data_IF_776842696310
#
_entry.id   IF_776842696310
#
_cell.length_a   1.000
_cell.length_b   1.000
_cell.length_c   1.000
_cell.angle_alpha   90.00
_cell.angle_beta   90.00
_cell.angle_gamma   90.00
#
_symmetry.space_group_name_H-M   'P 1'
#
loop_
_entity.id
_entity.type
_entity.pdbx_description
1 polymer ?
#
# COMPACT_ATOMS: atom_id res chain seq x y z
N UNK A 1 -3.25 0.14 22.42
CA UNK A 1 -4.21 0.46 21.37
C UNK A 1 -5.36 0.86 23.07
N UNK A 2 -6.48 1.36 23.04
CA UNK A 2 -7.38 1.66 23.53
C UNK A 2 -8.38 0.72 23.26
N UNK A 3 -8.95 -0.57 23.58
CA UNK A 3 -10.09 -1.04 22.87
C UNK A 3 -10.93 -0.75 22.73
N UNK A 4 -11.81 -0.33 23.73
CA UNK A 4 -12.97 0.24 23.73
C UNK A 4 -13.58 1.34 22.72
N UNK A 5 -12.12 2.29 22.71
CA UNK A 5 -12.26 3.27 21.03
C UNK A 5 -11.86 2.89 20.04
N UNK A 6 -11.29 1.56 19.93
CA UNK A 6 -10.73 0.91 18.75
C UNK A 6 -12.39 0.32 18.38
N UNK A 7 -13.14 -0.37 19.08
CA UNK A 7 -14.25 -1.17 18.76
C UNK A 7 -15.45 -0.19 18.12
N UNK A 8 -15.30 1.17 19.11
CA UNK A 8 -16.31 2.47 18.95
C UNK A 8 -15.97 2.75 17.14
N UNK A 9 -14.85 3.12 17.08
CA UNK A 9 -14.82 3.43 15.90
C UNK A 9 -14.70 2.18 14.35
N UNK A 10 -14.80 1.03 14.82
CA UNK A 10 -15.01 -0.10 14.44
C UNK A 10 -16.41 -0.18 13.56
N UNK A 11 -17.26 -0.28 14.93
CA UNK A 11 -18.75 -0.67 15.03
C UNK A 11 -19.94 0.85 14.06
N UNK A 12 -18.80 2.08 14.30
CA UNK A 12 -19.41 3.30 13.68
C UNK A 12 -19.16 3.29 12.62
N UNK A 13 -18.15 2.38 11.73
CA UNK A 13 -17.28 2.46 10.30
C UNK A 13 -17.15 3.70 10.29
N UNK A 14 -16.50 4.48 11.28
CA UNK A 14 -16.11 5.92 11.15
C UNK A 14 -14.92 6.22 10.21
N UNK A 15 -14.08 5.08 9.08
CA UNK A 15 -13.22 5.51 8.55
C UNK A 15 -13.40 4.41 7.35
N UNK A 16 -14.57 4.07 6.84
CA UNK A 16 -15.35 3.11 5.74
C UNK A 16 -15.22 4.02 4.56
N UNK A 17 -14.74 5.57 4.28
CA UNK A 17 -14.78 5.72 3.27
C UNK A 17 -13.39 6.30 2.96
N UNK A 18 -12.36 5.94 3.86
CA UNK A 18 -11.17 5.76 3.61
C UNK A 18 -10.50 4.68 2.99
N UNK A 19 -11.00 3.46 3.49
CA UNK A 19 -11.22 2.16 2.74
C UNK A 19 -11.23 1.90 1.78
N UNK A 20 -12.54 2.50 1.56
CA UNK A 20 -13.17 2.27 -0.33
C UNK A 20 -12.48 2.92 -0.89
N UNK A 21 -12.21 3.97 -0.46
CA UNK A 21 -10.97 5.35 -1.16
C UNK A 21 -9.52 4.35 -1.52
N UNK A 22 -9.20 3.75 -0.41
CA UNK A 22 -8.03 3.31 -0.91
C UNK A 22 -7.77 1.82 -1.80
N UNK A 23 -8.98 1.39 -1.65
CA UNK A 23 -9.04 0.00 -2.16
C UNK A 23 -9.65 0.42 -3.77
N UNK A 24 -10.14 1.19 -3.76
CA UNK A 24 -10.36 2.09 -5.71
C UNK A 24 -9.08 2.63 -5.54
N UNK A 25 -8.24 2.90 -5.29
CA UNK A 25 -6.70 3.30 -5.68
C UNK A 25 -5.66 2.97 -5.87
N UNK A 26 -5.60 1.76 -4.98
CA UNK A 26 -4.84 0.25 -5.54
C UNK A 26 -5.77 -0.10 -6.77
N UNK A 27 -6.75 -0.54 -7.04
CA UNK A 27 -7.58 -1.19 -7.85
C UNK A 27 -7.25 -0.53 -9.39
N UNK A 28 -7.15 0.67 -9.41
CA UNK A 28 -6.74 2.36 -10.58
C UNK A 28 -5.40 2.34 -10.51
N UNK A 29 -4.33 1.83 -9.58
CA UNK A 29 -2.97 1.54 -10.16
C UNK A 29 -2.95 0.44 -10.48
N UNK A 30 -3.78 -0.86 -10.43
CA UNK A 30 -3.28 -2.22 -11.24
C UNK A 30 -2.84 -2.88 -10.11
N UNK A 31 -3.19 -2.80 -8.85
CA UNK A 31 -2.82 -3.59 -7.51
C UNK A 31 -3.56 -4.60 -7.75
N UNK A 32 -2.62 -6.04 -8.15
CA UNK A 32 -3.75 -7.14 -8.23
C UNK A 32 -3.92 -8.23 -6.90
N UNK A 33 -2.43 -7.93 -6.19
CA UNK A 33 -2.38 -8.51 -4.75
C UNK A 33 -0.80 -7.85 -3.63
N UNK A 34 -0.89 -8.15 -2.62
CA UNK A 34 0.18 -7.62 -1.74
C UNK A 34 1.25 -8.42 -1.46
N UNK A 35 2.57 -8.00 -1.18
CA UNK A 35 2.55 -6.61 -1.59
C UNK A 35 2.89 -6.24 -2.74
N UNK A 36 2.43 -5.30 -2.86
CA UNK A 36 2.73 -4.29 -4.34
C UNK A 36 3.05 -2.86 -3.62
N UNK A 37 4.08 -2.93 -4.33
CA UNK A 37 5.05 -1.69 -4.02
C UNK A 37 5.44 -0.57 -5.52
N UNK A 38 5.58 0.63 -5.39
CA UNK A 38 5.90 1.75 -6.77
C UNK A 38 7.00 2.44 -6.25
N UNK A 39 8.16 1.87 -6.75
CA UNK A 39 9.43 2.79 -6.89
C UNK A 39 9.44 3.56 -7.56
N UNK A 40 9.40 5.50 -7.58
CA UNK A 40 9.06 6.32 -8.62
C UNK A 40 8.04 6.13 -9.93
N UNK A 41 6.67 5.64 -9.01
CA UNK A 41 5.73 5.16 -10.27
C UNK A 41 5.49 3.81 -11.21
N UNK A 42 7.24 3.05 -11.37
CA UNK A 42 7.60 1.69 -11.69
C UNK A 42 7.01 0.80 -10.76
N UNK A 43 6.09 -0.06 -10.85
CA UNK A 43 5.64 -1.07 -10.27
C UNK A 43 5.94 -2.37 -10.32
N UNK A 44 6.57 -2.03 -8.99
CA UNK A 44 7.50 -3.56 -8.41
C UNK A 44 6.82 -4.77 -7.15
N UNK A 45 6.62 -5.89 -8.04
CA UNK A 45 5.26 -6.75 -7.10
C UNK A 45 5.83 -8.19 -6.30
N UNK A 46 5.09 -8.30 -5.06
CA UNK A 46 5.48 -9.17 -4.51
C UNK A 46 6.53 -9.04 -3.15
N UNK A 47 6.72 -9.78 -2.20
CA UNK A 47 7.85 -10.25 -1.05
C UNK A 47 8.92 -10.36 -1.53
N UNK A 48 9.42 -9.03 -1.76
CA UNK A 48 11.12 -9.47 -3.06
C UNK A 48 12.05 -8.92 -1.89
N UNK A 49 13.17 -9.10 -1.62
CA UNK A 49 13.83 -8.96 -1.42
C UNK A 49 15.06 -7.45 -0.89
N UNK A 50 15.92 -7.57 -0.01
CA UNK A 50 16.38 -6.07 0.08
C UNK A 50 16.62 -5.48 -0.85
N UNK A 51 17.76 -7.04 -1.40
CA UNK A 51 18.66 -6.18 -2.54
C UNK A 51 18.11 -6.36 -3.65
N UNK A 52 16.68 -6.50 -4.52
CA UNK A 52 15.98 -6.16 -5.28
C UNK A 52 15.46 -4.31 -5.50
N UNK A 53 14.69 -4.58 -4.00
CA UNK A 53 14.62 -3.51 -3.86
C UNK A 53 16.02 -2.25 -4.06
N UNK A 54 17.26 -2.26 -3.29
CA UNK A 54 18.25 -1.54 -3.79
C UNK A 54 18.44 -1.36 -5.06
N UNK A 55 18.67 -2.22 -6.19
CA UNK A 55 18.31 -2.28 -7.68
C UNK A 55 18.04 -1.07 -7.84
N UNK A 56 16.47 -1.66 -7.75
CA UNK A 56 14.91 -1.17 -8.51
C UNK A 56 15.23 0.85 -8.12
N UNK A 57 15.94 0.85 -6.92
CA UNK A 57 15.85 2.49 -6.08
C UNK A 57 16.75 3.11 -6.93
N UNK A 58 18.26 2.53 -6.86
CA UNK A 58 19.75 2.59 -7.26
C UNK A 58 18.94 2.85 -9.35
N UNK A 59 18.23 2.30 -9.55
CA UNK A 59 18.02 2.82 -11.30
C UNK A 59 16.84 4.18 -11.32
N UNK A 60 16.04 4.35 -10.23
CA UNK A 60 15.06 5.54 -10.18
C UNK A 60 15.87 6.30 -9.79
N UNK A 61 17.39 6.26 -9.54
CA UNK A 61 17.86 8.01 -9.18
C UNK A 61 18.70 8.31 -10.52
N UNK A 62 19.36 7.11 -11.07
CA UNK A 62 19.80 7.34 -12.18
C UNK A 62 19.88 8.05 -13.52
N UNK A 63 18.24 8.25 -13.78
CA UNK A 63 17.41 9.01 -14.37
C UNK A 63 17.21 10.77 -13.96
#
# INVERSE_FOLDING_TARGET
>A
MNTATFNSCLDSEKYGSEVDKDTSDGRTAGVRGTPTFFINGKKFVGAQPYEAFKQEIEAALAG
#
